data_IF_372298666131
#
_entry.id   IF_372298666131
#
_cell.length_a   1.000
_cell.length_b   1.000
_cell.length_c   1.000
_cell.angle_alpha   90.00
_cell.angle_beta   90.00
_cell.angle_gamma   90.00
#
_symmetry.space_group_name_H-M   'P 1'
#
loop_
_entity.id
_entity.type
_entity.pdbx_description
1 polymer ?
#
# COMPACT_ATOMS: atom_id res chain seq x y z
N UNK A 1 -2.25 2.09 -1.03
CA UNK A 1 -2.97 1.63 0.35
C UNK A 1 -3.69 0.07 0.41
N UNK A 2 -4.61 0.53 -0.77
CA UNK A 2 -5.38 -0.88 -0.88
C UNK A 2 -4.28 -2.20 -0.75
N UNK A 3 -3.76 -2.35 -1.71
CA UNK A 3 -3.16 -3.59 -1.83
C UNK A 3 -2.33 -3.92 -0.23
N UNK A 4 -1.70 -3.15 0.11
CA UNK A 4 -1.64 -3.26 1.58
C UNK A 4 -2.55 -3.66 2.61
N UNK A 5 -3.60 -3.44 2.62
CA UNK A 5 -4.91 -3.33 3.75
C UNK A 5 -5.22 -4.72 2.97
N UNK A 6 -5.04 -5.38 1.78
CA UNK A 6 -4.88 -6.76 1.19
C UNK A 6 -4.18 -7.64 1.88
N UNK A 7 -3.14 -7.34 2.60
CA UNK A 7 -2.00 -7.79 3.06
C UNK A 7 -0.46 -7.77 2.27
N UNK A 8 -0.71 -7.17 0.64
CA UNK A 8 0.60 -7.15 0.27
C UNK A 8 1.45 -6.62 0.85
N UNK A 9 2.79 -7.33 1.29
CA UNK A 9 3.55 -6.39 2.09
C UNK A 9 5.05 -6.38 1.21
N UNK A 10 5.43 -7.25 0.31
CA UNK A 10 6.65 -7.30 -0.48
C UNK A 10 6.29 -6.05 -1.92
N UNK A 11 7.33 -5.16 -2.44
CA UNK A 11 7.44 -4.62 -3.62
C UNK A 11 6.76 -5.67 -4.58
N UNK A 12 7.04 -6.47 -4.67
CA UNK A 12 6.42 -7.46 -5.90
C UNK A 12 5.09 -7.91 -5.61
N UNK A 13 4.56 -7.98 -4.41
CA UNK A 13 3.11 -8.28 -4.32
C UNK A 13 2.24 -7.38 -4.30
N UNK A 14 2.74 -5.92 -3.79
CA UNK A 14 2.02 -4.79 -3.63
C UNK A 14 2.33 -4.16 -5.54
N UNK A 15 3.25 -4.76 -6.63
CA UNK A 15 3.22 -4.36 -7.66
C UNK A 15 2.37 -4.58 -8.77
N UNK A 16 2.14 -6.61 -8.04
CA UNK A 16 1.22 -7.38 -9.12
C UNK A 16 -0.46 -6.96 -8.26
N UNK A 17 -0.17 -6.52 -7.58
CA UNK A 17 -1.90 -6.23 -6.78
C UNK A 17 -2.18 -4.50 -7.65
N UNK A 18 -1.52 -3.76 -7.80
CA UNK A 18 -1.79 -2.39 -9.08
C UNK A 18 -1.52 -2.42 -10.02
N UNK A 19 -2.57 -2.59 -11.05
CA UNK A 19 -1.99 -3.17 -12.07
C UNK A 19 -1.75 -2.10 -13.10
N UNK A 20 -0.72 -1.80 -14.04
CA UNK A 20 -0.37 -0.36 -15.01
C UNK A 20 0.34 0.73 -14.61
N UNK A 21 0.88 0.14 -13.49
CA UNK A 21 1.86 1.11 -12.26
C UNK A 21 3.45 0.77 -13.07
N UNK A 22 4.07 1.59 -13.37
CA UNK A 22 5.64 1.18 -13.38
C UNK A 22 6.18 1.12 -12.22
N UNK A 23 7.35 0.80 -12.17
CA UNK A 23 8.22 0.26 -10.99
C UNK A 23 8.60 1.81 -10.35
N UNK A 24 8.55 2.47 -11.26
CA UNK A 24 9.65 4.22 -10.57
C UNK A 24 8.22 4.36 -10.34
N UNK A 25 7.57 4.50 -10.32
CA UNK A 25 6.17 4.95 -9.70
C UNK A 25 5.13 4.56 -8.67
N UNK A 26 5.47 3.41 -8.92
CA UNK A 26 4.78 2.34 -7.44
C UNK A 26 6.08 2.91 -6.02
N UNK A 27 7.48 2.74 -6.38
CA UNK A 27 8.52 3.14 -5.27
C UNK A 27 8.40 4.83 -4.93
N UNK A 28 8.02 6.16 -6.33
CA UNK A 28 8.00 6.97 -5.66
C UNK A 28 6.46 7.16 -4.76
N UNK A 29 5.43 6.34 -5.12
CA UNK A 29 4.30 6.51 -3.88
C UNK A 29 4.17 5.88 -2.84
N UNK A 30 5.02 4.79 -2.69
CA UNK A 30 5.63 3.92 -1.17
C UNK A 30 6.38 5.16 -0.53
N UNK A 31 7.14 5.82 -0.98
CA UNK A 31 8.09 6.70 -0.30
C UNK A 31 7.28 8.08 0.29
N UNK A 32 6.18 8.77 -1.00
CA UNK A 32 5.09 9.30 -0.59
C UNK A 32 4.52 9.36 1.05
N UNK A 33 3.88 7.95 0.93
CA UNK A 33 3.04 7.42 1.58
C UNK A 33 4.11 7.02 3.03
N UNK A 34 5.10 6.58 3.11
CA UNK A 34 6.12 6.93 4.18
C UNK A 34 6.28 8.03 4.60
N UNK A 35 6.79 8.89 3.94
CA UNK A 35 7.02 10.16 4.47
C UNK A 35 5.46 10.84 4.79
N UNK A 36 4.25 10.71 4.20
CA UNK A 36 3.43 11.08 5.28
C UNK A 36 2.86 10.06 6.51
N UNK A 37 3.69 9.44 6.57
CA UNK A 37 3.58 8.37 7.88
C UNK A 37 2.32 7.49 7.69
N UNK A 38 2.41 7.35 6.41
CA UNK A 38 1.17 6.24 6.41
C UNK A 38 1.24 4.90 6.29
N UNK A 39 2.54 4.79 5.48
CA UNK A 39 3.06 3.20 5.55
C UNK A 39 4.26 3.29 6.12
N UNK A 40 4.87 1.97 6.82
CA UNK A 40 6.07 1.78 7.62
C UNK A 40 7.17 0.92 6.23
N UNK A 41 8.56 1.50 6.39
CA UNK A 41 9.01 0.49 5.18
C UNK A 41 10.09 -0.22 6.62
N UNK A 42 10.02 -1.83 6.42
CA UNK A 42 10.92 -2.43 7.47
C UNK A 42 11.61 -3.22 6.28
N UNK A 43 13.32 -3.29 7.32
CA UNK A 43 14.27 -3.92 6.42
C UNK A 43 14.06 -5.60 7.17
N UNK A 44 13.94 -6.64 6.73
CA UNK A 44 14.21 -7.67 7.54
C UNK A 44 15.31 -8.49 7.29
N UNK A 45 16.50 -8.95 8.41
CA UNK A 45 17.34 -9.61 8.37
C UNK A 45 17.09 -11.43 7.58
N UNK A 46 16.79 -11.15 6.43
CA UNK A 46 15.97 -12.76 5.93
C UNK A 46 17.45 -12.71 5.09
N UNK A 47 17.57 -13.82 4.40
CA UNK A 47 18.58 -14.35 3.04
C UNK A 47 17.65 -14.98 2.14
N UNK A 48 17.74 -14.18 1.00
CA UNK A 48 18.09 -13.09 0.95
C UNK A 48 17.61 -11.88 1.70
N UNK A 49 17.62 -11.11 1.66
CA UNK A 49 17.47 -9.65 2.59
C UNK A 49 16.14 -9.11 2.05
N UNK A 50 15.07 -9.36 3.38
CA UNK A 50 13.76 -9.17 2.78
C UNK A 50 13.28 -7.63 2.66
N UNK A 51 12.47 -6.60 2.14
CA UNK A 51 12.16 -5.22 2.16
C UNK A 51 10.07 -5.68 2.25
N UNK A 52 9.84 -5.46 3.76
CA UNK A 52 8.28 -5.62 3.97
C UNK A 52 7.47 -3.57 3.91
N UNK A 53 6.47 -3.43 3.76
CA UNK A 53 5.34 -2.79 3.25
C UNK A 53 4.72 -2.54 4.53
N UNK A 54 4.24 -1.70 5.50
CA UNK A 54 2.86 -2.34 6.15
C UNK A 54 2.16 -0.82 6.54
N UNK A 55 0.49 -0.82 6.47
CA UNK A 55 0.41 0.48 6.82
C UNK A 55 0.42 0.59 8.75
N UNK A 56 1.15 2.16 8.63
CA UNK A 56 0.66 2.35 10.06
C UNK A 56 -0.58 2.35 10.84
N UNK A 57 -0.47 2.60 12.19
CA UNK A 57 -1.78 2.97 12.47
C UNK A 57 -2.80 4.18 11.98
N UNK A 58 -1.68 5.20 12.14
CA UNK A 58 -2.75 6.39 10.93
C UNK A 58 -2.85 5.80 9.11
N UNK A 59 -2.36 5.17 8.96
CA UNK A 59 -2.57 4.51 7.87
C UNK A 59 -3.69 4.01 7.74
N UNK A 60 -3.83 2.68 8.32
CA UNK A 60 -4.84 1.59 8.55
C UNK A 60 -6.41 1.94 9.17
N UNK A 61 -6.08 3.61 9.69
CA UNK A 61 -7.34 4.68 10.13
C UNK A 61 -7.90 5.21 8.97
N UNK A 62 -7.03 5.88 8.33
CA UNK A 62 -7.05 6.33 6.84
C UNK A 62 -7.89 5.63 5.73
N UNK A 63 -7.35 4.43 5.74
CA UNK A 63 -7.96 3.34 5.44
C UNK A 63 -9.43 2.77 5.42
N UNK A 64 -9.35 2.86 6.72
CA UNK A 64 -11.10 2.50 7.28
C UNK A 64 -11.61 3.75 7.01
N UNK A 65 -11.10 5.39 7.24
CA UNK A 65 -12.17 6.26 6.98
C UNK A 65 -12.41 6.32 5.27
N UNK A 66 -11.67 5.70 4.40
CA UNK A 66 -12.11 5.71 3.19
C UNK A 66 -13.07 4.70 2.65
N UNK A 67 -13.27 3.34 3.27
CA UNK A 67 -13.74 2.23 2.64
C UNK A 67 -15.23 2.74 2.24
N UNK A 68 -15.90 3.42 3.28
CA UNK A 68 -17.36 3.49 2.72
C UNK A 68 -17.52 4.53 1.68
N UNK A 69 -16.34 5.32 0.99
CA UNK A 69 -16.05 5.91 -0.47
C UNK A 69 -16.25 4.86 -1.24
N UNK A 70 -14.78 4.30 -1.39
CA UNK A 70 -14.42 2.71 -2.05
C UNK A 70 -15.80 2.17 -2.49
N UNK A 71 -16.68 1.46 -1.50
CA UNK A 71 -17.84 0.58 -1.73
C UNK A 71 -19.06 1.23 -2.29
N UNK A 72 -18.97 2.84 -2.39
CA UNK A 72 -20.17 3.81 -3.12
C UNK A 72 -20.09 3.67 -4.36
N UNK A 73 -18.43 3.97 -4.80
CA UNK A 73 -18.05 4.14 -6.24
C UNK A 73 -18.00 2.99 -6.92
N UNK A 74 -17.38 1.68 -6.40
CA UNK A 74 -18.10 0.38 -6.60
C UNK A 74 -19.47 0.17 -7.58
N UNK A 75 -20.46 0.68 -5.93
CA UNK A 75 -22.23 0.78 -6.78
C UNK A 75 -22.68 1.46 -7.56
N UNK A 76 -22.08 2.82 -8.09
CA UNK A 76 -22.54 4.09 -8.37
C UNK A 76 -21.37 5.03 -9.31
N UNK A 77 -20.26 4.21 -9.91
CA UNK A 77 -18.99 4.55 -10.38
C UNK A 77 -19.83 4.26 -11.91
N UNK A 78 -20.21 5.71 -12.99
CA UNK A 78 -20.32 5.77 -13.95
C UNK A 78 -19.61 6.23 -14.78
#
# INVERSE_FOLDING_TARGET
MLALARGASRFGEIRAAVLGLSDRLLAARLKELETAGLVERRVEPTTPVTVRYGLTAKGSALMAAIQPLAEFGEVWGE
#
